data_IF_403480135785
#
_entry.id   IF_403480135785
#
_cell.length_a   1.000
_cell.length_b   1.000
_cell.length_c   1.000
_cell.angle_alpha   90.00
_cell.angle_beta   90.00
_cell.angle_gamma   90.00
#
_symmetry.space_group_name_H-M   'P 1'
#
loop_
_entity.id
_entity.type
_entity.pdbx_description
1 polymer ?
#
# COMPACT_ATOMS: atom_id res chain seq x y z
N UNK A 1 -80.88 -16.72 -20.84
CA UNK A 1 -79.87 -16.65 -20.05
C UNK A 1 -78.38 -16.80 -20.80
N UNK A 2 -77.71 -16.04 -21.09
CA UNK A 2 -76.46 -15.98 -22.06
C UNK A 2 -75.27 -15.08 -21.05
N UNK A 3 -74.65 -16.23 -20.69
CA UNK A 3 -73.61 -16.26 -19.94
C UNK A 3 -72.34 -15.57 -21.37
N UNK A 4 -72.12 -14.69 -21.06
CA UNK A 4 -70.25 -13.96 -21.69
C UNK A 4 -69.63 -14.30 -21.04
N UNK A 5 -68.48 -15.08 -21.44
CA UNK A 5 -67.14 -15.18 -20.81
C UNK A 5 -66.47 -14.33 -21.21
N UNK A 6 -65.42 -13.62 -20.34
CA UNK A 6 -64.91 -12.57 -20.73
C UNK A 6 -63.04 -12.89 -20.52
N UNK A 7 -62.62 -13.00 -21.10
CA UNK A 7 -61.52 -13.82 -22.03
C UNK A 7 -60.24 -12.49 -21.62
N UNK A 8 -59.94 -12.84 -20.25
CA UNK A 8 -58.55 -11.61 -19.97
C UNK A 8 -57.38 -12.32 -20.58
N UNK A 9 -56.53 -11.57 -21.33
CA UNK A 9 -55.19 -11.52 -21.87
C UNK A 9 -54.57 -11.05 -20.82
N UNK A 10 -53.43 -12.13 -20.76
CA UNK A 10 -52.89 -12.13 -19.82
C UNK A 10 -50.91 -11.35 -20.53
N UNK A 11 -50.97 -10.16 -20.88
CA UNK A 11 -49.89 -10.03 -21.69
C UNK A 11 -48.33 -9.61 -20.60
N UNK A 12 -47.54 -10.88 -21.00
CA UNK A 12 -46.44 -10.80 -20.27
C UNK A 12 -45.37 -10.36 -20.46
N UNK A 13 -44.85 -8.51 -20.28
CA UNK A 13 -43.83 -7.97 -20.82
C UNK A 13 -42.46 -8.68 -20.38
N UNK A 14 -41.85 -9.19 -21.24
CA UNK A 14 -40.15 -9.40 -21.13
C UNK A 14 -39.41 -8.34 -20.38
N UNK A 15 -38.73 -8.02 -19.93
CA UNK A 15 -38.04 -6.97 -19.44
C UNK A 15 -36.66 -7.61 -19.82
N UNK A 16 -35.87 -7.22 -20.90
CA UNK A 16 -34.61 -7.65 -20.64
C UNK A 16 -33.59 -6.86 -19.27
N UNK A 17 -32.64 -8.11 -18.65
CA UNK A 17 -31.96 -8.06 -17.79
C UNK A 17 -30.72 -7.21 -18.38
N UNK A 18 -30.67 -5.77 -18.25
CA UNK A 18 -29.34 -5.09 -18.48
C UNK A 18 -28.21 -5.92 -17.80
N UNK A 19 -27.02 -6.46 -18.35
CA UNK A 19 -26.08 -6.82 -17.27
C UNK A 19 -25.53 -5.65 -17.09
N UNK A 20 -25.72 -4.78 -16.06
CA UNK A 20 -24.33 -4.08 -15.90
C UNK A 20 -22.90 -4.73 -15.58
N UNK A 21 -22.26 -5.00 -16.82
CA UNK A 21 -20.98 -5.25 -16.25
C UNK A 21 -20.13 -4.01 -15.84
N UNK A 22 -19.80 -4.61 -14.27
CA UNK A 22 -19.09 -3.24 -13.65
C UNK A 22 -17.31 -3.67 -14.52
N UNK A 23 -17.18 -2.98 -15.63
CA UNK A 23 -16.26 -2.48 -15.63
C UNK A 23 -15.79 -2.08 -14.63
N UNK A 24 -14.42 -2.52 -13.63
CA UNK A 24 -13.87 -1.84 -12.70
C UNK A 24 -12.84 -1.26 -13.16
N UNK A 25 -13.14 0.05 -13.80
CA UNK A 25 -12.20 0.96 -14.08
C UNK A 25 -10.86 1.24 -12.58
N UNK A 26 -10.01 0.90 -12.88
CA UNK A 26 -8.64 0.69 -12.06
C UNK A 26 -8.12 1.99 -12.26
N UNK A 27 -8.59 3.22 -11.70
CA UNK A 27 -8.39 4.82 -11.59
C UNK A 27 -6.96 4.58 -11.41
N UNK A 28 -6.45 4.82 -12.14
CA UNK A 28 -4.72 4.81 -12.29
C UNK A 28 -4.44 6.31 -10.77
N UNK A 29 -4.16 6.02 -10.17
CA UNK A 29 -4.20 7.34 -8.86
C UNK A 29 -2.76 8.03 -9.23
N UNK A 30 -2.68 8.17 -10.53
CA UNK A 30 -1.72 9.45 -10.90
C UNK A 30 -2.16 10.73 -10.12
N UNK A 31 -0.57 10.84 -9.18
CA UNK A 31 -0.64 12.27 -8.33
C UNK A 31 -0.77 11.69 -6.81
N UNK A 32 -1.53 10.50 -6.16
CA UNK A 32 -1.74 10.42 -5.29
C UNK A 32 0.10 10.47 -4.22
N UNK A 33 -0.50 11.29 -3.06
CA UNK A 33 0.71 11.48 -2.87
C UNK A 33 0.83 9.85 -1.40
N UNK A 34 1.93 9.42 -0.61
CA UNK A 34 2.10 8.99 0.24
C UNK A 34 1.53 9.15 1.79
N UNK A 35 0.54 8.52 2.62
CA UNK A 35 0.34 8.98 3.89
C UNK A 35 1.54 9.01 4.51
N UNK A 36 0.92 10.03 5.49
CA UNK A 36 2.38 10.09 6.68
C UNK A 36 2.07 9.21 7.75
N UNK A 37 2.89 8.17 8.48
CA UNK A 37 2.60 7.50 9.17
C UNK A 37 3.54 7.57 10.74
N UNK A 38 2.94 8.10 11.90
CA UNK A 38 3.27 8.44 12.72
C UNK A 38 4.73 7.07 13.53
N UNK A 39 5.61 7.30 14.35
CA UNK A 39 6.46 5.89 15.09
C UNK A 39 5.38 5.24 15.51
N UNK A 40 4.53 5.59 16.48
CA UNK A 40 3.47 4.98 17.19
C UNK A 40 2.71 3.89 16.46
N UNK A 41 2.54 4.80 15.60
CA UNK A 41 1.22 3.81 14.67
C UNK A 41 2.16 2.38 13.68
N UNK A 42 3.37 3.13 13.01
CA UNK A 42 4.22 1.80 12.44
C UNK A 42 4.70 0.35 13.65
N UNK A 43 4.91 1.30 15.23
CA UNK A 43 5.43 0.36 16.05
C UNK A 43 4.48 -0.76 15.97
N UNK A 44 3.22 0.14 16.27
CA UNK A 44 1.74 -0.87 16.55
C UNK A 44 1.42 -2.16 15.28
N UNK A 45 1.95 -1.74 14.04
CA UNK A 45 1.55 -2.66 12.85
C UNK A 45 2.69 -3.54 12.70
N UNK A 46 4.05 -3.05 13.01
CA UNK A 46 5.34 -4.15 13.32
C UNK A 46 5.24 -4.93 13.99
N UNK A 47 4.80 -5.04 15.08
CA UNK A 47 4.30 -5.98 16.16
C UNK A 47 3.23 -7.05 15.73
N UNK A 48 2.38 -6.44 15.69
CA UNK A 48 0.99 -7.22 14.74
C UNK A 48 1.68 -7.63 13.49
N UNK A 49 2.29 -7.35 12.86
CA UNK A 49 2.76 -8.25 11.64
C UNK A 49 1.98 -7.51 10.39
N UNK A 50 1.20 -6.77 10.44
CA UNK A 50 -0.10 -5.74 9.73
C UNK A 50 0.73 -5.22 8.02
N UNK A 51 1.69 -4.49 8.87
CA UNK A 51 2.76 -3.61 7.56
C UNK A 51 4.03 -4.61 7.35
N UNK A 52 4.38 -4.19 6.56
CA UNK A 52 5.50 -4.03 5.64
C UNK A 52 6.59 -3.22 5.77
N UNK A 53 7.62 -2.66 6.43
CA UNK A 53 8.60 -2.36 7.19
C UNK A 53 9.34 -1.83 5.23
N UNK A 54 9.60 -1.06 4.78
CA UNK A 54 10.33 -0.66 3.50
C UNK A 54 11.24 0.42 3.65
N UNK A 55 12.68 -0.06 3.78
CA UNK A 55 14.15 0.78 3.91
C UNK A 55 14.51 1.57 2.57
N UNK A 56 14.49 2.83 2.40
CA UNK A 56 15.12 3.25 1.33
C UNK A 56 16.39 3.76 1.70
N UNK A 57 17.24 3.30 2.54
CA UNK A 57 18.43 4.02 2.89
C UNK A 57 19.39 3.02 2.00
N UNK A 58 20.71 3.97 1.95
CA UNK A 58 22.25 3.10 1.46
C UNK A 58 22.13 2.33 2.76
N UNK A 59 23.08 1.26 1.95
CA UNK A 59 24.18 0.50 2.94
C UNK A 59 24.36 0.93 3.68
N UNK A 60 25.46 2.53 4.02
CA UNK A 60 25.99 2.64 4.80
C UNK A 60 25.36 3.43 5.94
N UNK A 61 23.82 4.02 5.71
CA UNK A 61 23.09 4.06 6.57
C UNK A 61 22.38 3.24 7.59
N UNK A 62 22.00 1.77 6.94
CA UNK A 62 21.86 0.70 7.06
C UNK A 62 22.96 0.65 8.46
N UNK A 63 24.15 0.17 7.66
CA UNK A 63 24.87 -0.60 8.83
C UNK A 63 25.27 -0.11 10.23
N UNK A 64 25.21 1.52 9.78
CA UNK A 64 24.93 2.44 11.41
C UNK A 64 24.05 2.40 12.44
N UNK A 65 23.01 2.77 11.82
CA UNK A 65 22.06 2.58 12.12
C UNK A 65 20.92 1.52 12.24
N UNK A 66 20.91 0.58 11.74
CA UNK A 66 20.27 -0.86 12.11
C UNK A 66 18.94 -0.77 11.17
N UNK A 67 17.85 -1.48 10.99
CA UNK A 67 16.87 -1.59 9.96
C UNK A 67 15.46 -1.64 11.04
N UNK A 68 14.43 -1.41 10.68
CA UNK A 68 13.06 -1.87 11.22
C UNK A 68 13.61 -3.50 11.02
N UNK A 69 13.03 -4.16 11.79
CA UNK A 69 12.51 -5.73 12.08
C UNK A 69 11.71 -6.00 10.60
N UNK A 70 11.83 -7.06 10.26
CA UNK A 70 11.03 -7.17 8.96
C UNK A 70 11.46 -6.09 8.08
N UNK A 71 11.70 -5.25 7.41
CA UNK A 71 11.97 -4.33 6.62
C UNK A 71 12.61 -5.09 5.02
N UNK A 72 12.13 -4.82 4.13
CA UNK A 72 12.27 -4.98 2.93
C UNK A 72 13.59 -4.18 2.41
N UNK A 73 14.69 -4.23 2.11
CA UNK A 73 15.71 -3.57 1.86
C UNK A 73 15.89 -3.11 0.31
N UNK A 74 15.47 -1.85 -0.35
CA UNK A 74 15.62 -1.90 -1.44
C UNK A 74 17.16 -1.40 -2.07
N UNK A 75 17.29 -2.02 -2.85
CA UNK A 75 18.26 -1.91 -3.91
C UNK A 75 18.95 -0.22 -4.21
N UNK A 76 17.80 0.78 -4.40
CA UNK A 76 17.60 2.10 -4.39
C UNK A 76 15.97 2.67 -4.64
N UNK A 77 16.32 3.72 -3.44
CA UNK A 77 15.31 4.25 -3.58
C UNK A 77 14.19 5.15 -4.40
N UNK A 78 15.00 5.36 -6.10
CA UNK A 78 14.06 5.69 -6.99
C UNK A 78 13.99 4.64 -8.42
N UNK A 79 15.05 3.49 -8.31
CA UNK A 79 14.63 2.97 -9.03
C UNK A 79 14.71 1.26 -8.77
N UNK A 80 14.47 0.68 -7.67
CA UNK A 80 14.26 -0.52 -7.47
C UNK A 80 13.59 -1.40 -8.20
N UNK A 81 13.72 -2.52 -8.34
CA UNK A 81 12.75 -3.27 -9.07
C UNK A 81 11.77 -3.70 -7.77
N UNK A 82 10.66 -3.67 -8.72
CA UNK A 82 8.89 -3.97 -8.22
C UNK A 82 9.13 -5.04 -7.36
N UNK A 83 9.39 -6.42 -7.85
CA UNK A 83 9.82 -7.63 -7.28
C UNK A 83 10.91 -7.51 -5.65
N UNK A 84 11.11 -6.36 -5.28
CA UNK A 84 11.61 -6.25 -4.39
C UNK A 84 10.20 -6.25 -3.16
N UNK A 85 9.16 -5.77 -3.34
CA UNK A 85 8.43 -5.36 -2.57
C UNK A 85 7.60 -6.21 -2.86
N UNK A 86 6.65 -6.72 -1.89
CA UNK A 86 5.62 -8.05 -1.49
C UNK A 86 4.51 -8.19 -3.05
N UNK A 87 3.95 -8.97 -3.56
CA UNK A 87 3.58 -9.62 -4.93
C UNK A 87 2.13 -8.46 -5.31
N UNK A 88 1.51 -9.17 -4.00
CA UNK A 88 0.44 -8.34 -3.60
C UNK A 88 0.25 -7.01 -3.40
N UNK A 89 -0.77 -6.29 -4.38
CA UNK A 89 -0.57 -4.52 -4.76
C UNK A 89 -1.37 -4.07 -3.33
N UNK A 90 -2.52 -4.39 -2.42
CA UNK A 90 -2.87 -4.70 -1.46
C UNK A 90 -2.62 -4.50 0.02
N UNK A 91 -1.22 -5.33 0.21
CA UNK A 91 0.22 -5.64 1.48
C UNK A 91 0.09 -3.53 1.48
N UNK A 92 -0.41 -3.32 2.89
CA UNK A 92 0.02 -2.18 3.91
C UNK A 92 1.55 -2.23 4.23
N UNK A 93 2.09 -1.31 3.22
CA UNK A 93 3.95 -0.55 3.06
C UNK A 93 3.78 0.62 3.56
N UNK A 94 4.94 0.28 4.64
CA UNK A 94 5.57 1.95 5.19
C UNK A 94 6.78 2.49 4.77
N UNK A 95 7.31 3.14 3.72
CA UNK A 95 8.65 3.27 3.53
C UNK A 95 9.58 4.15 4.45
N UNK A 96 10.49 4.15 4.67
CA UNK A 96 11.12 5.00 5.63
C UNK A 96 12.68 5.22 5.22
N UNK A 97 13.67 6.20 5.17
CA UNK A 97 14.57 6.40 5.29
C UNK A 97 15.56 7.48 6.53
N UNK A 98 16.24 7.86 6.66
CA UNK A 98 17.46 8.39 7.40
C UNK A 98 16.30 9.12 8.88
N UNK A 99 16.04 10.32 8.33
CA UNK A 99 15.04 11.24 9.40
C UNK A 99 14.43 12.13 8.32
N UNK A 100 14.08 12.92 8.49
CA UNK A 100 12.89 13.98 8.18
C UNK A 100 13.77 14.88 7.32
N UNK A 101 14.70 15.10 6.75
CA UNK A 101 15.79 15.55 5.92
C UNK A 101 15.73 15.09 4.87
N UNK A 102 15.22 13.69 4.68
CA UNK A 102 15.96 12.87 3.88
C UNK A 102 14.13 12.56 2.90
N UNK A 103 14.33 12.69 1.69
CA UNK A 103 12.96 12.17 0.87
C UNK A 103 13.27 10.97 -0.10
N UNK A 104 14.09 10.10 -0.06
CA UNK A 104 14.15 9.01 -0.52
C UNK A 104 13.13 8.15 -0.62
N UNK A 105 12.55 8.06 1.04
CA UNK A 105 11.05 7.39 1.35
C UNK A 105 9.83 8.10 0.18
N UNK A 106 9.75 9.20 0.34
CA UNK A 106 8.42 9.75 -0.25
C UNK A 106 9.06 9.13 -1.89
N UNK A 107 10.09 9.25 -2.47
CA UNK A 107 10.18 8.89 -3.87
C UNK A 107 10.30 7.71 -3.93
N UNK A 108 10.47 6.23 -2.97
CA UNK A 108 9.81 5.17 -3.34
C UNK A 108 9.09 4.70 -3.20
N UNK A 109 8.37 5.77 -2.32
CA UNK A 109 6.69 5.20 -2.10
C UNK A 109 5.65 5.76 -2.90
N UNK A 110 6.53 6.79 -3.79
CA UNK A 110 5.37 7.06 -4.84
C UNK A 110 5.67 6.51 -6.02
N UNK A 111 7.13 5.84 -6.25
CA UNK A 111 7.22 4.84 -7.41
C UNK A 111 6.27 3.45 -7.11
N UNK A 112 6.04 3.54 -5.75
CA UNK A 112 5.22 2.16 -5.40
C UNK A 112 3.37 2.38 -5.92
N UNK A 113 3.50 3.68 -5.66
CA UNK A 113 1.54 4.15 -5.68
C UNK A 113 2.02 3.86 -7.24
N UNK A 114 2.93 4.97 -7.91
CA UNK A 114 2.39 4.83 -9.44
C UNK A 114 2.58 3.43 -10.26
N UNK A 115 2.71 2.47 -9.51
CA UNK A 115 2.96 0.89 -9.82
C UNK A 115 1.64 0.17 -9.46
N UNK A 116 0.51 0.74 -8.89
CA UNK A 116 -0.53 0.21 -8.60
C UNK A 116 -0.91 -0.32 -6.99
N UNK A 117 0.46 -0.22 -6.11
CA UNK A 117 0.20 -0.19 -4.27
C UNK A 117 -0.74 0.40 -4.20
N UNK A 118 -1.70 0.46 -3.13
CA UNK A 118 -2.89 0.97 -2.69
C UNK A 118 -2.78 1.08 -1.47
N UNK A 119 -2.25 0.78 -0.42
CA UNK A 119 -1.99 0.75 0.84
C UNK A 119 -0.23 1.63 0.73
N UNK A 120 -0.36 3.09 1.10
CA UNK A 120 1.45 3.00 1.17
C UNK A 120 1.50 4.17 1.93
N UNK A 121 2.42 3.91 2.54
CA UNK A 121 2.68 4.94 3.48
C UNK A 121 4.05 6.01 3.86
N UNK A 122 4.45 6.38 4.39
CA UNK A 122 5.77 7.18 4.82
C UNK A 122 5.93 7.12 5.95
N UNK A 123 7.23 6.99 6.83
CA UNK A 123 7.38 7.33 8.06
C UNK A 123 8.61 8.44 8.12
N UNK A 124 7.84 9.90 8.12
CA UNK A 124 8.91 10.80 7.92
C UNK A 124 10.49 10.94 8.54
N UNK A 125 9.98 10.63 10.25
CA UNK A 125 10.93 10.51 11.32
C UNK A 125 12.07 9.76 10.84
N UNK A 126 11.59 8.97 9.74
CA UNK A 126 12.95 7.88 9.66
C UNK A 126 13.61 6.89 10.62
N UNK A 127 14.61 6.01 10.59
CA UNK A 127 15.23 5.00 11.09
C UNK A 127 16.00 5.98 12.68
N UNK A 128 15.57 7.52 12.66
CA UNK A 128 16.34 7.84 13.53
C UNK A 128 15.05 8.45 14.21
N UNK A 129 14.01 8.96 14.32
CA UNK A 129 12.93 8.89 15.10
C UNK A 129 12.35 7.42 15.53
N UNK A 130 12.72 6.02 15.09
CA UNK A 130 12.09 5.04 15.23
C UNK A 130 12.90 4.65 16.28
N UNK A 131 14.29 4.86 16.28
CA UNK A 131 15.20 4.66 17.53
C UNK A 131 15.16 5.61 18.39
N UNK A 132 15.30 7.28 18.55
CA UNK A 132 14.58 7.82 19.20
C UNK A 132 13.54 7.98 20.07
N UNK A 133 12.51 7.16 19.50
CA UNK A 133 11.17 6.69 20.41
C UNK A 133 11.35 5.34 21.15
N UNK A 134 12.42 4.96 21.39
CA UNK A 134 13.29 3.71 22.04
C UNK A 134 13.19 2.15 21.00
N UNK A 135 12.17 2.50 19.90
CA UNK A 135 11.62 0.84 19.46
C UNK A 135 13.05 0.11 18.87
N UNK A 136 12.83 -1.38 18.87
CA UNK A 136 13.81 -1.81 18.55
C UNK A 136 14.68 -1.56 16.83
N UNK A 137 16.02 -2.08 16.68
CA UNK A 137 16.55 -1.94 15.13
C UNK A 137 16.71 -3.48 15.33
N UNK A 138 17.15 -4.08 13.92
CA UNK A 138 17.79 -5.28 13.76
C UNK A 138 18.80 -4.78 12.50
N UNK A 139 20.02 -5.80 12.21
CA UNK A 139 21.11 -5.53 11.32
C UNK A 139 20.30 -5.90 10.19
N UNK A 140 21.34 -5.16 9.00
CA UNK A 140 20.65 -5.49 7.91
C UNK A 140 21.20 -7.12 6.89
N UNK A 141 20.04 -7.62 6.99
CA UNK A 141 20.49 -8.96 6.44
C UNK A 141 20.77 -9.28 4.99
N UNK A 142 21.99 -9.05 4.88
CA UNK A 142 22.86 -8.85 3.70
C UNK A 142 22.37 -10.45 2.98
N UNK A 143 21.33 -10.07 2.16
CA UNK A 143 21.02 -11.57 1.00
C UNK A 143 21.44 -10.95 -0.21
#
# INVERSE_FOLDING_TARGET
MKRTMLSLALVATLVPAAAFACEGDGVKQANALPKKATVAEVASWTKEKKVTPVDANGVETRTKQGVIPGAVLLTSSSQYDLKELPANKDAQLVFYCANQKCSASEAAAKRAIDNGYTNVAVLPEGIAGWKQAGQPTAKPNNT
#
